data_IF_879891194542
#
_entry.id   IF_879891194542
#
_cell.length_a   1.000
_cell.length_b   1.000
_cell.length_c   1.000
_cell.angle_alpha   90.00
_cell.angle_beta   90.00
_cell.angle_gamma   90.00
#
_symmetry.space_group_name_H-M   'P 1'
#
loop_
_entity.id
_entity.type
_entity.pdbx_description
1 polymer ?
#
# COMPACT_ATOMS: atom_id res chain seq x y z
N UNK A 1 29.48 -16.41 37.06
CA UNK A 1 30.57 -15.92 35.72
C UNK A 1 30.01 -14.78 35.54
N UNK A 2 30.40 -13.56 35.39
CA UNK A 2 29.31 -11.84 34.25
C UNK A 2 30.01 -12.73 32.73
N UNK A 3 28.54 -12.85 32.02
CA UNK A 3 28.65 -12.84 30.95
C UNK A 3 29.22 -11.74 30.02
N UNK A 4 30.89 -11.72 29.47
CA UNK A 4 31.26 -10.57 28.78
C UNK A 4 30.57 -10.21 27.91
N UNK A 5 29.60 -9.42 27.71
CA UNK A 5 28.65 -8.87 26.14
C UNK A 5 29.75 -8.00 25.40
N UNK A 6 29.87 -8.85 24.56
CA UNK A 6 30.94 -8.00 23.56
C UNK A 6 30.68 -6.89 23.88
N UNK A 7 31.79 -5.70 23.20
CA UNK A 7 31.31 -4.52 23.07
C UNK A 7 30.71 -4.18 21.70
N UNK A 8 30.03 -3.34 21.16
CA UNK A 8 29.10 -2.97 20.39
C UNK A 8 30.04 -2.96 18.75
N UNK A 9 30.00 -3.22 17.74
CA UNK A 9 31.26 -3.57 16.87
C UNK A 9 31.30 -1.68 16.71
N UNK A 10 32.51 -1.17 16.75
CA UNK A 10 32.89 0.01 16.30
C UNK A 10 31.85 1.05 15.13
N UNK A 11 31.11 1.81 15.52
CA UNK A 11 30.21 2.79 14.39
C UNK A 11 31.73 2.84 13.04
N UNK A 12 31.15 1.33 12.26
CA UNK A 12 32.08 1.61 11.29
C UNK A 12 31.92 3.08 10.78
N UNK A 13 32.78 3.58 9.77
CA UNK A 13 32.09 4.57 9.22
C UNK A 13 31.11 4.58 7.84
N UNK A 14 29.85 5.06 7.99
CA UNK A 14 28.58 4.38 7.21
C UNK A 14 28.95 5.07 5.92
N UNK A 15 30.23 4.15 4.89
CA UNK A 15 30.14 4.39 3.97
C UNK A 15 29.12 3.48 2.58
N UNK A 16 28.65 3.45 1.52
CA UNK A 16 28.48 2.90 0.39
C UNK A 16 28.58 1.23 0.64
N UNK A 17 30.14 1.23 0.11
CA UNK A 17 30.77 0.48 -0.03
C UNK A 17 31.04 -0.86 1.17
N UNK A 18 31.42 -0.33 2.46
CA UNK A 18 30.96 -1.06 3.57
C UNK A 18 29.63 -1.44 3.70
N UNK A 19 28.61 -0.75 3.81
CA UNK A 19 27.14 -1.01 3.60
C UNK A 19 26.68 -2.25 3.15
N UNK A 20 26.69 -1.94 1.75
CA UNK A 20 26.82 -3.04 0.70
C UNK A 20 27.24 -4.40 0.63
N UNK A 21 28.66 -4.22 1.48
CA UNK A 21 29.37 -5.86 1.87
C UNK A 21 28.39 -6.39 3.47
N UNK A 22 28.12 -5.88 3.86
CA UNK A 22 27.24 -6.10 4.98
C UNK A 22 25.90 -6.83 4.71
N UNK A 23 25.51 -5.70 3.38
CA UNK A 23 23.85 -7.07 2.71
C UNK A 23 24.28 -8.13 2.12
N UNK A 24 25.70 -8.24 1.04
CA UNK A 24 25.66 -9.03 0.37
C UNK A 24 26.36 -10.42 1.42
N UNK A 25 26.88 -9.78 2.49
CA UNK A 25 27.16 -11.35 3.38
C UNK A 25 26.17 -11.77 3.91
N UNK A 26 25.35 -10.86 4.59
CA UNK A 26 24.52 -11.48 5.55
C UNK A 26 23.07 -11.25 5.42
N UNK A 27 22.80 -10.58 4.41
CA UNK A 27 21.03 -10.36 4.21
C UNK A 27 20.46 -11.43 2.79
N UNK A 28 19.93 -12.12 3.15
CA UNK A 28 18.96 -12.65 2.07
C UNK A 28 18.53 -11.83 0.27
N UNK A 29 19.16 -12.55 -0.51
CA UNK A 29 19.20 -11.29 -1.59
C UNK A 29 17.94 -11.21 -2.34
N UNK A 30 16.84 -11.42 -1.52
CA UNK A 30 15.12 -11.47 -2.18
C UNK A 30 14.81 -10.01 -2.47
N UNK A 31 15.80 -8.76 -2.43
CA UNK A 31 15.40 -7.68 -3.59
C UNK A 31 16.52 -7.17 -4.49
N UNK A 32 15.80 -6.37 -5.54
CA UNK A 32 16.79 -6.33 -6.38
C UNK A 32 17.22 -4.20 -5.96
N UNK A 33 18.18 -4.00 -5.32
CA UNK A 33 18.25 -2.92 -4.29
C UNK A 33 18.29 -2.15 -5.36
N UNK A 34 18.32 -0.24 -5.47
CA UNK A 34 19.24 0.42 -6.10
C UNK A 34 20.23 0.93 -5.52
N UNK A 35 21.55 1.31 -6.16
CA UNK A 35 22.68 1.96 -6.08
C UNK A 35 22.45 3.05 -4.96
N UNK A 36 22.17 2.88 -3.39
CA UNK A 36 21.85 4.09 -2.71
C UNK A 36 21.75 3.83 -1.31
N UNK A 37 22.73 3.68 -0.35
CA UNK A 37 22.95 3.54 1.45
C UNK A 37 21.84 4.48 1.58
N UNK A 38 20.82 4.66 2.18
CA UNK A 38 20.31 6.06 3.06
C UNK A 38 20.78 5.72 4.64
N UNK A 39 21.05 7.10 5.06
CA UNK A 39 21.30 6.94 6.60
C UNK A 39 20.32 7.67 7.31
N UNK A 40 19.73 8.81 7.23
CA UNK A 40 19.03 9.33 7.89
C UNK A 40 17.44 10.20 6.98
N UNK A 41 16.40 10.45 7.46
CA UNK A 41 15.49 11.45 6.90
C UNK A 41 14.94 12.37 7.92
N UNK A 42 14.17 13.24 7.10
CA UNK A 42 13.49 14.48 7.53
C UNK A 42 12.46 15.18 6.84
N UNK A 43 10.93 14.98 7.35
CA UNK A 43 9.65 15.50 6.44
C UNK A 43 9.89 15.04 4.62
N UNK A 44 9.59 15.32 4.15
CA UNK A 44 9.76 14.69 2.76
C UNK A 44 11.21 14.43 1.98
N UNK A 45 12.48 14.14 3.39
CA UNK A 45 13.62 14.05 2.31
C UNK A 45 14.64 13.42 2.99
N UNK A 46 14.87 12.12 2.24
CA UNK A 46 16.07 11.41 2.97
C UNK A 46 17.34 11.67 2.09
N UNK A 47 18.48 11.58 3.02
CA UNK A 47 19.79 11.79 3.04
C UNK A 47 20.61 10.74 2.94
N UNK A 48 21.48 10.42 1.93
CA UNK A 48 22.23 8.97 1.90
C UNK A 48 23.50 8.82 3.23
N UNK A 49 24.41 8.01 2.44
CA UNK A 49 26.03 7.91 3.87
C UNK A 49 26.36 9.05 3.18
N UNK A 50 26.53 9.59 2.22
CA UNK A 50 27.61 10.78 2.02
C UNK A 50 26.86 12.36 2.09
N UNK A 51 25.69 12.41 2.59
CA UNK A 51 24.81 13.39 2.57
C UNK A 51 24.38 13.77 1.68
N UNK A 52 24.08 13.26 0.55
CA UNK A 52 23.16 13.86 -0.26
C UNK A 52 21.80 13.91 -0.19
N UNK A 53 21.30 15.17 -0.60
CA UNK A 53 19.56 15.18 -0.33
C UNK A 53 18.86 14.66 -1.47
N UNK A 54 17.64 13.80 -1.18
CA UNK A 54 17.29 13.45 -2.26
C UNK A 54 15.38 13.84 -1.53
N UNK A 55 14.66 14.18 -2.80
CA UNK A 55 13.25 14.56 -2.39
C UNK A 55 12.69 13.28 -2.28
N UNK A 56 11.86 12.40 -1.70
CA UNK A 56 11.52 11.65 -1.60
C UNK A 56 10.10 11.31 -1.82
N UNK A 57 9.26 10.93 -2.99
CA UNK A 57 8.57 10.73 -3.81
C UNK A 57 7.26 9.38 -3.81
N UNK A 58 8.37 8.22 -2.91
CA UNK A 58 7.84 7.09 -3.00
C UNK A 58 7.89 6.58 -1.17
N UNK A 59 8.22 7.20 -0.75
CA UNK A 59 7.78 7.17 0.98
C UNK A 59 7.52 5.89 1.72
N UNK A 60 8.48 4.54 1.31
CA UNK A 60 8.82 3.56 1.33
C UNK A 60 7.48 2.62 0.89
N UNK A 61 7.17 3.12 -0.32
CA UNK A 61 6.30 2.36 -0.90
C UNK A 61 4.70 3.07 -0.07
N UNK A 62 4.56 3.65 -0.03
CA UNK A 62 2.98 4.59 0.41
C UNK A 62 3.35 3.98 2.36
N UNK A 63 4.44 4.39 2.56
CA UNK A 63 4.19 3.98 4.02
C UNK A 63 4.54 5.09 4.96
N UNK A 64 5.63 6.03 4.79
CA UNK A 64 5.66 6.78 5.84
C UNK A 64 4.65 8.36 5.15
N UNK A 65 3.55 7.86 5.65
CA UNK A 65 2.50 8.95 5.22
C UNK A 65 2.71 10.50 6.03
N UNK A 66 3.72 10.47 7.29
CA UNK A 66 3.52 11.67 7.57
C UNK A 66 5.08 12.16 7.41
N UNK A 67 5.40 11.65 6.83
CA UNK A 67 7.67 11.56 6.11
C UNK A 67 7.96 11.31 7.04
N UNK A 68 9.04 11.33 6.40
CA UNK A 68 10.61 10.82 7.47
C UNK A 68 10.53 11.40 9.14
N UNK A 69 10.80 10.90 10.14
CA UNK A 69 10.89 11.09 11.57
C UNK A 69 10.40 12.04 11.89
N UNK A 70 9.11 12.03 11.60
CA UNK A 70 7.54 12.86 12.25
C UNK A 70 7.79 12.71 13.47
N UNK A 71 7.58 14.17 14.25
CA UNK A 71 8.37 14.59 15.34
C UNK A 71 7.24 13.90 16.41
N UNK A 72 5.69 14.27 16.36
CA UNK A 72 4.38 13.30 16.69
C UNK A 72 4.60 11.56 16.86
N UNK A 73 4.90 11.17 15.86
CA UNK A 73 5.63 9.63 15.49
C UNK A 73 6.21 9.33 16.42
N UNK A 74 7.64 10.10 16.91
CA UNK A 74 9.11 9.72 18.05
C UNK A 74 8.47 10.06 18.83
N UNK A 75 7.60 10.89 19.48
CA UNK A 75 6.57 11.39 20.85
C UNK A 75 5.98 10.38 21.38
N UNK A 76 5.03 9.74 20.32
CA UNK A 76 4.47 8.48 20.54
C UNK A 76 5.34 7.03 21.10
N UNK A 77 6.10 6.98 20.14
CA UNK A 77 6.83 6.08 20.77
C UNK A 77 7.52 6.11 21.72
N UNK A 78 8.26 7.02 22.46
CA UNK A 78 8.91 7.24 23.95
C UNK A 78 7.92 7.37 24.78
N UNK A 79 6.70 7.88 24.56
CA UNK A 79 5.61 7.98 25.00
C UNK A 79 4.96 6.27 25.75
N UNK A 80 4.87 5.86 24.88
CA UNK A 80 4.23 4.38 24.82
C UNK A 80 4.53 3.18 25.39
N UNK A 81 6.36 3.66 25.18
CA UNK A 81 7.26 2.81 25.14
C UNK A 81 7.66 2.67 26.80
N UNK A 82 8.12 3.61 27.08
CA UNK A 82 7.63 3.84 29.13
C UNK A 82 7.09 3.13 29.57
N UNK A 83 5.75 3.13 28.79
CA UNK A 83 4.69 2.48 29.64
C UNK A 83 4.15 0.71 29.81
N UNK A 84 3.75 0.46 28.18
CA UNK A 84 3.65 -1.11 27.84
C UNK A 84 3.85 -1.20 26.79
N UNK A 85 4.97 -2.02 26.09
CA UNK A 85 5.03 -2.37 24.80
C UNK A 85 4.86 -3.64 24.40
N UNK A 86 4.35 -4.54 25.04
CA UNK A 86 3.41 -6.04 24.50
C UNK A 86 3.20 -6.76 25.75
N UNK A 87 2.23 -7.17 25.43
CA UNK A 87 1.20 -8.31 26.39
C UNK A 87 0.68 -8.95 25.99
N UNK A 88 0.48 -9.61 24.48
CA UNK A 88 -0.17 -10.15 23.68
C UNK A 88 -1.93 -10.07 23.58
N UNK A 89 -2.72 -10.92 22.95
CA UNK A 89 -3.84 -10.55 23.26
C UNK A 89 -4.88 -10.92 24.19
N UNK A 90 -4.08 -11.20 25.34
CA UNK A 90 -4.72 -12.10 26.38
C UNK A 90 -5.69 -11.32 26.89
N UNK A 91 -4.96 -9.93 27.29
CA UNK A 91 -5.31 -8.92 28.13
C UNK A 91 -5.97 -7.74 27.29
N UNK A 92 -6.74 -6.96 27.58
CA UNK A 92 -7.11 -5.74 27.26
C UNK A 92 -6.17 -4.43 27.28
N UNK A 93 -6.21 -3.50 26.28
CA UNK A 93 -5.13 -2.60 26.26
C UNK A 93 -6.17 -1.48 25.70
N UNK A 94 -5.93 0.03 26.76
CA UNK A 94 -6.90 0.61 25.78
C UNK A 94 -6.38 1.12 24.49
N UNK A 95 -5.25 1.67 23.99
CA UNK A 95 -4.72 1.80 22.82
C UNK A 95 -5.15 0.57 21.90
N UNK A 96 -5.15 -0.35 21.52
CA UNK A 96 -5.69 -1.27 21.09
C UNK A 96 -7.59 -0.81 20.72
N UNK A 97 -8.17 -1.03 21.67
CA UNK A 97 -9.42 -0.60 21.99
C UNK A 97 -10.14 0.41 20.89
N UNK A 98 -9.22 1.80 21.37
CA UNK A 98 -9.15 3.76 20.91
C UNK A 98 -9.04 3.06 19.30
N UNK A 99 -7.84 2.62 19.03
CA UNK A 99 -7.55 1.91 17.56
C UNK A 99 -8.66 1.66 17.11
N UNK A 100 -9.31 0.66 17.05
CA UNK A 100 -10.49 -0.41 16.81
C UNK A 100 -11.90 0.67 16.44
N UNK A 101 -11.99 1.64 17.85
CA UNK A 101 -12.78 2.12 17.58
C UNK A 101 -12.85 3.87 16.31
N UNK A 102 -11.95 3.97 16.43
CA UNK A 102 -11.63 5.03 15.38
C UNK A 102 -11.56 4.63 13.79
N UNK A 103 -10.61 3.43 13.42
CA UNK A 103 -10.99 2.89 12.45
C UNK A 103 -12.70 2.50 11.69
N UNK A 104 -13.28 1.89 12.95
CA UNK A 104 -14.67 1.18 12.81
C UNK A 104 -15.59 2.48 12.35
N UNK A 105 -15.35 3.81 13.45
CA UNK A 105 -16.00 5.23 12.82
C UNK A 105 -15.46 5.64 11.47
N UNK A 106 -14.58 5.22 10.98
CA UNK A 106 -14.19 5.87 9.55
C UNK A 106 -14.84 4.87 8.36
N UNK A 107 -15.32 3.68 8.64
CA UNK A 107 -15.52 2.70 7.24
C UNK A 107 -17.52 2.72 8.34
N UNK A 108 -17.96 1.68 9.14
CA UNK A 108 -19.08 1.38 8.88
C UNK A 108 -18.68 0.44 10.15
N UNK A 109 -20.20 0.14 10.96
CA UNK A 109 -20.60 -1.08 12.26
C UNK A 109 -19.87 -1.91 11.60
N UNK A 110 -18.50 -2.74 12.51
CA UNK A 110 -17.81 -3.88 12.38
C UNK A 110 -16.68 -3.99 13.76
N UNK A 111 -15.81 -4.70 13.48
CA UNK A 111 -14.79 -5.05 14.15
C UNK A 111 -13.78 -4.68 13.37
N UNK A 112 -12.21 -5.20 13.99
CA UNK A 112 -10.85 -4.95 13.50
C UNK A 112 -10.41 -5.87 14.08
N UNK A 113 -9.54 -6.78 13.29
CA UNK A 113 -8.51 -7.63 13.76
C UNK A 113 -6.92 -6.84 13.01
N UNK A 114 -6.54 -7.13 14.23
CA UNK A 114 -4.52 -6.12 14.72
C UNK A 114 -3.59 -7.63 13.83
N UNK A 115 -2.95 -7.24 12.91
CA UNK A 115 -1.71 -7.64 12.82
C UNK A 115 -0.62 -7.09 12.15
N UNK A 116 0.53 -7.53 11.75
CA UNK A 116 1.90 -7.21 11.77
C UNK A 116 2.17 -6.08 10.02
N UNK A 117 1.55 -6.82 9.15
CA UNK A 117 1.71 -6.66 7.63
C UNK A 117 0.04 -6.89 6.86
N UNK A 118 0.05 -6.12 5.73
CA UNK A 118 -1.00 -6.09 4.75
C UNK A 118 -0.80 -7.77 4.53
N UNK A 119 0.42 -8.25 4.59
CA UNK A 119 0.17 -9.86 4.12
C UNK A 119 -1.15 -10.89 4.64
N UNK A 120 -0.46 -10.37 6.05
CA UNK A 120 -1.09 -11.19 7.57
C UNK A 120 -2.88 -10.53 6.90
N UNK A 121 -3.03 -8.89 7.25
CA UNK A 121 -4.72 -8.54 6.86
C UNK A 121 -5.28 -9.39 5.76
N UNK A 122 -4.91 -10.02 4.60
CA UNK A 122 -4.75 -10.75 3.90
C UNK A 122 -5.27 -11.56 4.18
N UNK A 123 -4.11 -12.82 4.38
CA UNK A 123 -4.44 -13.87 5.06
C UNK A 123 -5.39 -14.22 6.13
N UNK A 124 -5.96 -13.43 7.45
CA UNK A 124 -7.40 -13.09 7.80
C UNK A 124 -8.45 -12.71 7.18
N UNK A 125 -8.66 -11.84 5.91
CA UNK A 125 -9.45 -12.08 4.71
C UNK A 125 -9.71 -13.43 4.74
N UNK A 126 -9.02 -14.01 3.71
CA UNK A 126 -8.96 -15.17 3.21
C UNK A 126 -9.41 -16.36 3.97
N UNK A 127 -8.98 -16.47 5.58
CA UNK A 127 -9.00 -16.92 6.32
C UNK A 127 -11.40 -17.05 7.13
N UNK A 128 -11.18 -15.84 6.92
CA UNK A 128 -12.66 -14.94 6.97
C UNK A 128 -13.31 -15.97 6.31
N UNK A 129 -13.32 -15.30 4.66
CA UNK A 129 -13.75 -16.22 3.24
C UNK A 129 -13.96 -17.71 3.46
N UNK A 130 -13.40 -18.40 4.01
CA UNK A 130 -13.08 -19.94 3.96
C UNK A 130 -13.95 -20.08 4.90
N UNK A 131 -13.84 -19.83 6.01
CA UNK A 131 -15.01 -19.95 7.29
C UNK A 131 -16.08 -19.81 7.33
N UNK A 132 -16.50 -18.56 6.80
CA UNK A 132 -17.94 -17.90 6.02
C UNK A 132 -18.69 -18.76 5.07
N UNK A 133 -17.78 -19.43 3.94
CA UNK A 133 -18.49 -20.50 3.11
C UNK A 133 -18.39 -22.75 3.69
N UNK A 134 -17.74 -22.33 4.16
CA UNK A 134 -17.48 -24.17 5.04
C UNK A 134 -18.27 -24.97 5.00
N UNK A 135 -19.58 -24.43 5.41
CA UNK A 135 -20.89 -24.97 5.64
C UNK A 135 -21.38 -25.64 4.47
N UNK A 136 -20.70 -24.81 3.26
CA UNK A 136 -21.35 -24.72 1.77
C UNK A 136 -20.50 -25.71 0.86
N UNK A 137 -19.25 -26.00 1.38
CA UNK A 137 -17.65 -26.16 0.78
C UNK A 137 -17.49 -25.04 -0.20
N UNK A 138 -17.76 -23.89 0.36
CA UNK A 138 -17.09 -22.97 -0.61
C UNK A 138 -16.22 -22.25 -0.14
N UNK A 139 -15.16 -21.71 -0.77
CA UNK A 139 -13.98 -22.03 -0.01
C UNK A 139 -12.82 -20.96 -1.64
N UNK A 140 -13.20 -20.61 -3.07
CA UNK A 140 -12.77 -20.00 -3.83
C UNK A 140 -12.66 -18.56 -4.02
N UNK A 141 -11.73 -18.12 -4.15
CA UNK A 141 -11.69 -16.46 -3.83
C UNK A 141 -11.17 -15.77 -5.48
N UNK A 142 -11.68 -15.22 -6.16
CA UNK A 142 -11.83 -14.30 -7.37
C UNK A 142 -11.06 -12.90 -6.86
N UNK A 143 -9.85 -12.96 -7.45
CA UNK A 143 -9.13 -11.48 -7.72
C UNK A 143 -8.71 -11.18 -9.18
N UNK A 144 -8.55 -10.11 -9.10
CA UNK A 144 -8.00 -9.80 -10.17
C UNK A 144 -6.20 -10.14 -11.01
N UNK A 145 -5.89 -9.94 -12.46
CA UNK A 145 -5.24 -9.76 -12.81
C UNK A 145 -4.40 -8.69 -12.64
N UNK A 146 -2.68 -8.67 -12.76
CA UNK A 146 -1.73 -7.43 -12.09
C UNK A 146 -1.97 -7.17 -10.79
N UNK A 147 -2.82 -8.11 -9.81
CA UNK A 147 -3.03 -7.50 -8.50
C UNK A 147 -2.02 -7.99 -7.55
N UNK A 148 -1.53 -7.14 -5.91
CA UNK A 148 -1.02 -7.63 -5.60
C UNK A 148 -1.16 -7.37 -4.19
N UNK A 149 -1.58 -9.09 -3.42
CA UNK A 149 -2.60 -9.47 -2.15
C UNK A 149 -1.01 -9.72 -1.17
N UNK A 150 0.24 -9.70 -1.36
CA UNK A 150 1.32 -10.50 -0.38
C UNK A 150 2.14 -11.58 -1.03
N UNK A 151 3.23 -11.61 0.08
CA UNK A 151 4.05 -12.70 -0.32
C UNK A 151 4.15 -13.98 0.21
N UNK A 152 2.99 -14.23 1.44
CA UNK A 152 2.91 -15.49 1.97
C UNK A 152 2.54 -16.46 0.88
N UNK A 153 2.44 -18.04 0.99
CA UNK A 153 1.95 -18.83 0.03
C UNK A 153 0.66 -18.92 -0.45
N UNK A 154 -0.72 -18.29 0.04
CA UNK A 154 -1.87 -17.96 0.34
C UNK A 154 -1.69 -16.37 -0.70
N UNK A 155 -1.03 -15.58 0.01
CA UNK A 155 -0.61 -14.03 -0.33
C UNK A 155 -0.33 -13.70 -2.09
N UNK A 156 0.90 -15.11 -2.36
CA UNK A 156 1.25 -15.35 -3.92
C UNK A 156 0.02 -15.88 -4.36
N UNK A 157 -0.34 -17.01 -4.09
CA UNK A 157 -1.82 -17.70 -4.60
C UNK A 157 -2.66 -16.55 -5.36
N UNK A 158 -3.33 -15.77 -3.96
CA UNK A 158 -4.34 -14.46 -4.31
C UNK A 158 -3.64 -13.25 -5.66
N UNK A 159 -1.77 -13.35 -5.70
CA UNK A 159 -1.74 -12.71 -6.33
C UNK A 159 -2.00 -12.70 -8.27
N UNK A 160 -2.46 -11.30 -8.74
CA UNK A 160 -2.82 -11.79 -10.09
C UNK A 160 -1.35 -11.63 -11.27
N UNK A 161 -0.55 -12.31 -10.36
CA UNK A 161 0.98 -11.50 -11.08
C UNK A 161 2.07 -13.21 -11.12
N UNK A 162 1.97 -13.55 -12.53
CA UNK A 162 2.72 -14.93 -12.56
C UNK A 162 3.81 -14.95 -11.90
N UNK A 163 5.38 -14.04 -12.01
CA UNK A 163 6.36 -13.94 -11.94
C UNK A 163 6.40 -14.14 -10.25
N UNK A 164 5.11 -13.83 -9.51
CA UNK A 164 5.49 -13.69 -7.68
C UNK A 164 5.15 -15.14 -7.33
N UNK A 165 4.78 -16.17 -8.50
CA UNK A 165 4.39 -17.93 -7.93
C UNK A 165 5.28 -18.53 -8.38
N UNK A 166 6.11 -18.22 -9.58
CA UNK A 166 6.98 -19.23 -10.08
C UNK A 166 8.01 -20.00 -9.28
N UNK A 167 8.36 -21.25 -9.08
CA UNK A 167 8.90 -21.27 -8.06
C UNK A 167 8.84 -21.76 -6.71
N UNK A 168 7.18 -21.58 -6.28
CA UNK A 168 6.84 -21.93 -5.27
C UNK A 168 5.52 -22.71 -5.32
N UNK A 169 5.32 -23.68 -6.04
CA UNK A 169 4.76 -24.96 -6.48
C UNK A 169 4.77 -26.09 -5.89
N UNK A 170 3.36 -26.41 -5.05
CA UNK A 170 2.28 -25.94 -5.69
C UNK A 170 1.35 -24.55 -5.20
N UNK A 171 0.59 -24.35 -5.83
CA UNK A 171 0.12 -22.78 -5.20
C UNK A 171 -1.39 -23.00 -4.12
N UNK A 172 -1.49 -22.47 -3.46
CA UNK A 172 -2.37 -22.78 -2.33
C UNK A 172 -3.65 -22.77 -3.40
N UNK A 173 -4.37 -23.86 -2.85
CA UNK A 173 -5.50 -23.52 -4.26
C UNK A 173 -7.06 -22.96 -3.45
N UNK A 174 -7.68 -22.56 -4.40
CA UNK A 174 -9.03 -21.77 -4.05
C UNK A 174 -8.33 -20.57 -5.21
N UNK A 175 -7.66 -19.76 -5.49
CA UNK A 175 -7.88 -18.46 -6.10
C UNK A 175 -7.98 -18.38 -7.45
N UNK A 176 -8.87 -17.38 -8.09
CA UNK A 176 -9.24 -17.15 -9.80
C UNK A 176 -9.12 -16.35 -10.03
N UNK A 177 -8.46 -15.58 -11.35
CA UNK A 177 -7.79 -14.62 -11.55
C UNK A 177 -8.79 -13.79 -12.89
N UNK A 178 -9.43 -12.92 -12.53
CA UNK A 178 -9.88 -12.27 -14.05
C UNK A 178 -9.32 -10.85 -14.40
N UNK A 179 -9.64 -10.35 -15.44
CA UNK A 179 -9.38 -9.53 -15.55
C UNK A 179 -9.76 -8.12 -15.23
N UNK A 180 -9.08 -7.10 -14.58
CA UNK A 180 -9.68 -5.74 -13.82
C UNK A 180 -10.23 -5.01 -14.37
N UNK A 181 -11.13 -4.58 -13.35
CA UNK A 181 -12.36 -3.45 -14.76
C UNK A 181 -13.03 -4.29 -15.76
N UNK A 182 -13.50 -5.61 -15.40
CA UNK A 182 -14.52 -6.42 -16.59
C UNK A 182 -15.57 -7.45 -15.42
N UNK A 183 -16.34 -6.63 -15.32
CA UNK A 183 -17.96 -7.62 -14.67
C UNK A 183 -17.82 -8.74 -14.87
N UNK A 184 -18.03 -8.94 -16.60
CA UNK A 184 -18.52 -9.89 -17.07
C UNK A 184 -17.60 -11.04 -16.79
N UNK A 185 -16.20 -10.84 -17.25
CA UNK A 185 -15.41 -12.00 -16.60
C UNK A 185 -15.47 -12.22 -15.27
N UNK A 186 -15.69 -11.17 -14.50
CA UNK A 186 -16.04 -11.79 -12.95
C UNK A 186 -17.02 -12.46 -13.14
N UNK A 187 -18.34 -12.36 -13.18
CA UNK A 187 -19.69 -12.60 -13.33
C UNK A 187 -19.11 -14.29 -13.81
N UNK A 188 -19.02 -15.08 -14.92
CA UNK A 188 -18.67 -15.84 -15.62
C UNK A 188 -17.27 -16.91 -14.83
N UNK A 189 -16.92 -16.13 -14.04
CA UNK A 189 -15.64 -16.90 -13.53
C UNK A 189 -16.32 -17.45 -11.98
N UNK A 190 -17.52 -17.10 -11.38
CA UNK A 190 -18.34 -17.42 -10.35
C UNK A 190 -18.42 -18.90 -10.44
N UNK A 191 -18.21 -19.66 -9.92
CA UNK A 191 -18.68 -21.17 -9.19
C UNK A 191 -19.01 -21.78 -8.17
N UNK A 192 -19.71 -22.59 -8.17
CA UNK A 192 -20.44 -23.42 -6.73
C UNK A 192 -19.14 -23.21 -5.72
N UNK A 193 -17.80 -23.37 -5.58
CA UNK A 193 -17.12 -23.27 -4.79
C UNK A 193 -17.04 -21.77 -4.73
N UNK A 194 -17.62 -20.76 -5.26
CA UNK A 194 -17.07 -19.33 -5.04
C UNK A 194 -17.64 -19.16 -3.71
N UNK A 195 -16.89 -18.18 -2.85
CA UNK A 195 -17.15 -17.60 -1.31
C UNK A 195 -16.85 -15.99 -1.09
N UNK A 196 -16.32 -15.88 -2.13
CA UNK A 196 -15.58 -14.14 -2.12
C UNK A 196 -15.04 -13.39 -3.58
N UNK A 197 -14.94 -12.51 -3.38
CA UNK A 197 -14.20 -11.41 -4.14
C UNK A 197 -13.10 -10.80 -3.87
N UNK A 198 -11.58 -10.42 -3.63
CA UNK A 198 -10.74 -9.70 -3.45
C UNK A 198 -10.71 -8.84 -4.21
N UNK A 199 -10.16 -7.43 -4.28
CA UNK A 199 -9.84 -6.67 -5.09
C UNK A 199 -8.81 -5.26 -4.38
N UNK A 200 -8.20 -4.69 -5.22
CA UNK A 200 -7.90 -3.53 -4.79
C UNK A 200 -8.39 -2.05 -5.43
N UNK A 201 -9.03 -1.40 -4.62
CA UNK A 201 -9.85 -0.34 -5.05
C UNK A 201 -8.68 0.44 -6.61
N UNK A 202 -7.61 0.52 -5.91
CA UNK A 202 -6.69 0.93 -7.15
C UNK A 202 -5.49 -0.03 -6.78
N UNK A 203 -5.01 -0.76 -8.36
CA UNK A 203 -3.94 -1.75 -8.37
C UNK A 203 -2.69 -1.10 -8.63
N UNK A 204 -1.46 -1.28 -6.90
CA UNK A 204 -0.54 -0.29 -6.73
C UNK A 204 0.41 -0.81 -7.31
N UNK A 205 0.60 -1.89 -7.77
CA UNK A 205 1.90 -2.76 -8.26
C UNK A 205 1.24 -3.23 -9.64
N UNK A 206 -0.10 -3.14 -9.96
CA UNK A 206 -0.79 -3.06 -11.43
C UNK A 206 -0.69 -1.80 -12.49
N UNK A 207 0.14 -1.09 -11.77
CA UNK A 207 0.46 0.03 -13.00
C UNK A 207 -0.39 1.18 -12.17
N UNK A 208 -0.75 1.90 -11.20
CA UNK A 208 -1.69 2.45 -10.75
C UNK A 208 -2.82 2.96 -11.66
N UNK A 209 -3.72 1.47 -12.01
CA UNK A 209 -4.81 1.15 -11.93
C UNK A 209 -6.13 1.57 -11.09
N UNK A 210 -6.92 2.54 -11.55
CA UNK A 210 -8.06 2.38 -10.49
C UNK A 210 -9.16 1.94 -11.14
N UNK A 211 -9.89 1.34 -9.60
CA UNK A 211 -11.37 0.95 -10.52
C UNK A 211 -12.44 1.85 -11.15
N UNK A 212 -12.87 1.34 -11.52
CA UNK A 212 -14.06 2.10 -12.37
C UNK A 212 -15.63 2.04 -11.57
N UNK A 213 -16.25 3.18 -11.31
CA UNK A 213 -17.14 3.48 -10.64
C UNK A 213 -18.47 1.97 -10.80
N UNK A 214 -18.28 2.11 -11.90
CA UNK A 214 -19.66 0.86 -12.39
C UNK A 214 -18.93 -0.13 -12.15
N UNK A 215 -17.66 -1.03 -12.09
CA UNK A 215 -17.22 -1.92 -11.90
C UNK A 215 -17.28 -1.79 -10.52
N UNK A 216 -16.94 -1.38 -9.56
CA UNK A 216 -16.81 -1.53 -7.99
C UNK A 216 -18.51 -1.34 -7.39
N UNK A 217 -19.45 -0.43 -7.98
CA UNK A 217 -20.99 -0.91 -8.04
C UNK A 217 -21.14 -2.25 -8.43
N UNK A 218 -20.89 -3.02 -9.76
CA UNK A 218 -21.10 -3.76 -10.24
C UNK A 218 -21.06 -5.28 -9.15
N UNK A 219 -19.72 -4.75 -8.45
CA UNK A 219 -19.47 -5.81 -7.89
C UNK A 219 -19.92 -5.92 -6.59
N UNK A 220 -20.52 -4.78 -6.50
CA UNK A 220 -21.28 -4.94 -4.90
C UNK A 220 -22.69 -5.82 -4.65
N UNK A 221 -23.15 -5.43 -5.87
CA UNK A 221 -24.69 -5.95 -6.54
C UNK A 221 -24.42 -7.44 -6.93
N UNK A 222 -23.34 -7.94 -7.92
CA UNK A 222 -23.28 -9.08 -8.01
C UNK A 222 -22.59 -10.01 -7.03
N UNK A 223 -21.95 -9.60 -5.78
CA UNK A 223 -21.88 -10.77 -4.65
C UNK A 223 -23.01 -10.66 -4.03
N UNK A 224 -23.85 -9.62 -3.92
CA UNK A 224 -24.75 -9.42 -3.24
C UNK A 224 -26.13 -10.25 -3.43
N UNK A 225 -25.83 -10.60 -5.05
CA UNK A 225 -27.09 -11.60 -5.68
C UNK A 225 -26.78 -12.98 -5.55
N UNK A 226 -25.30 -12.94 -5.35
CA UNK A 226 -24.81 -14.64 -5.48
C UNK A 226 -24.29 -14.95 -4.02
N UNK A 227 -24.35 -13.83 -2.99
CA UNK A 227 -24.21 -14.20 -1.31
C UNK A 227 -22.79 -14.63 -1.42
N UNK A 228 -21.70 -13.71 -1.91
CA UNK A 228 -20.74 -13.78 -2.16
C UNK A 228 -19.93 -12.20 -0.90
N UNK A 229 -19.00 -12.71 -0.02
CA UNK A 229 -18.17 -11.89 0.28
C UNK A 229 -17.18 -10.66 -0.64
N UNK A 230 -17.32 -9.61 -0.72
CA UNK A 230 -16.51 -8.36 -1.31
C UNK A 230 -15.81 -7.86 -0.13
N UNK A 231 -14.47 -8.01 -0.28
CA UNK A 231 -13.23 -7.70 0.37
C UNK A 231 -12.17 -6.77 -0.79
N UNK A 232 -12.26 -5.53 0.13
CA UNK A 232 -11.35 -4.46 -0.70
C UNK A 232 -9.88 -4.62 0.08
N UNK A 233 -8.60 -4.72 -0.84
CA UNK A 233 -7.49 -4.42 -0.19
C UNK A 233 -7.18 -2.93 -0.19
N UNK A 234 -7.41 -2.61 1.04
CA UNK A 234 -6.85 -1.07 0.90
C UNK A 234 -5.45 -0.55 1.96
N UNK A 235 -4.68 -1.73 1.52
CA UNK A 235 -3.25 -1.64 2.25
C UNK A 235 -2.28 -0.66 1.56
N UNK A 236 -2.41 0.23 0.17
CA UNK A 236 -1.55 0.65 -0.48
C UNK A 236 -2.40 2.30 -0.89
N UNK A 237 -3.55 1.35 -1.14
CA UNK A 237 -4.43 2.96 -1.71
C UNK A 237 -5.61 3.54 -0.64
N UNK A 238 -5.79 2.84 0.19
CA UNK A 238 -6.34 3.53 1.72
C UNK A 238 -5.66 4.53 2.86
N UNK A 239 -6.09 4.80 3.68
CA UNK A 239 -5.88 5.44 4.61
C UNK A 239 -5.23 6.96 4.17
N UNK A 240 -6.21 7.79 3.41
CA UNK A 240 -5.98 9.13 3.06
C UNK A 240 -5.37 9.13 1.98
N UNK A 241 -4.57 8.04 1.26
CA UNK A 241 -3.37 8.09 0.17
C UNK A 241 -4.26 9.23 -0.87
N UNK A 242 -6.08 8.81 -1.27
CA UNK A 242 -6.37 9.30 -2.41
C UNK A 242 -7.36 10.54 -1.87
N UNK A 243 -7.11 10.67 -1.06
CA UNK A 243 -7.59 12.04 -0.26
C UNK A 243 -9.73 11.89 0.84
N UNK A 244 -9.76 10.33 0.55
CA UNK A 244 -10.65 9.68 1.85
C UNK A 244 -9.56 8.48 2.36
N UNK A 245 -10.44 7.75 3.14
CA UNK A 245 -9.92 7.28 4.25
C UNK A 245 -9.75 5.71 3.43
N UNK A 246 -10.14 5.24 2.28
CA UNK A 246 -10.36 4.15 2.01
C UNK A 246 -10.55 4.78 0.19
N UNK A 247 -9.76 3.83 -0.55
CA UNK A 247 -9.79 4.57 -2.26
C UNK A 247 -11.33 4.66 -2.74
N UNK A 248 -12.21 3.51 -2.25
CA UNK A 248 -13.32 3.23 -2.79
C UNK A 248 -14.40 4.27 -2.35
N UNK A 249 -14.05 4.89 -1.25
CA UNK A 249 -14.78 6.09 -1.12
C UNK A 249 -14.64 7.19 -2.04
N UNK A 250 -13.43 7.41 -2.60
CA UNK A 250 -12.90 8.79 -3.17
C UNK A 250 -13.37 8.21 -4.68
N UNK A 251 -13.49 6.99 -5.05
CA UNK A 251 -13.58 6.68 -6.67
C UNK A 251 -15.30 6.52 -6.74
N UNK A 252 -16.16 6.76 -5.78
CA UNK A 252 -17.55 6.59 -5.63
C UNK A 252 -18.02 8.11 -6.23
N UNK A 253 -17.28 8.88 -4.79
CA UNK A 253 -17.53 10.42 -5.04
C UNK A 253 -17.82 11.22 -6.65
N UNK A 254 -16.63 10.51 -7.15
CA UNK A 254 -16.81 10.52 -8.90
C UNK A 254 -17.56 9.88 -9.36
N UNK A 255 -18.68 9.20 -9.05
CA UNK A 255 -19.58 8.35 -9.78
C UNK A 255 -21.08 9.76 -10.05
N UNK A 256 -21.70 9.76 -10.76
CA UNK A 256 -23.05 10.33 -11.03
C UNK A 256 -23.82 10.67 -9.98
N UNK A 257 -23.66 12.06 -9.35
CA UNK A 257 -24.51 12.17 -8.17
C UNK A 257 -25.68 12.26 -8.60
N UNK A 258 -26.35 10.84 -7.71
CA UNK A 258 -27.60 10.32 -8.01
C UNK A 258 -27.79 9.00 -8.06
N UNK A 259 -26.75 8.07 -7.95
CA UNK A 259 -26.95 6.62 -8.22
C UNK A 259 -27.31 6.75 -6.39
N UNK A 260 -28.79 6.06 -6.11
CA UNK A 260 -29.02 5.69 -4.64
C UNK A 260 -27.55 4.58 -3.99
N UNK A 261 -27.43 3.85 -5.29
CA UNK A 261 -26.27 2.91 -5.00
C UNK A 261 -24.54 3.00 -4.40
N UNK A 262 -24.46 4.37 -4.86
CA UNK A 262 -23.11 4.87 -4.38
C UNK A 262 -22.86 5.27 -2.69
N UNK A 263 -23.90 5.99 -2.61
CA UNK A 263 -24.08 6.07 -1.11
C UNK A 263 -24.04 4.92 -0.46
N UNK A 264 -24.68 4.03 -0.53
CA UNK A 264 -24.67 2.59 0.14
C UNK A 264 -23.64 1.50 -0.35
N UNK A 265 -23.06 1.98 -0.79
CA UNK A 265 -21.82 0.97 -1.10
C UNK A 265 -20.96 1.06 0.08
N UNK A 266 -20.61 -0.53 0.11
CA UNK A 266 -19.89 -0.97 1.65
C UNK A 266 -18.99 -2.31 1.29
N UNK A 267 -18.31 -2.53 1.47
CA UNK A 267 -17.38 -3.30 1.37
C UNK A 267 -17.58 -4.73 2.68
N UNK A 268 -17.69 -5.79 2.44
CA UNK A 268 -17.84 -6.65 3.91
C UNK A 268 -16.17 -7.18 4.37
N UNK A 269 -15.13 -6.43 4.32
CA UNK A 269 -14.05 -6.46 4.86
C UNK A 269 -12.93 -5.52 4.07
N UNK A 270 -12.28 -5.12 4.94
CA UNK A 270 -11.35 -4.29 4.05
C UNK A 270 -9.38 -4.40 4.84
N UNK A 271 -8.64 -4.84 3.87
CA UNK A 271 -7.26 -4.64 4.74
C UNK A 271 -6.69 -3.69 4.78
N UNK A 272 -5.64 -3.76 5.56
CA UNK A 272 -4.80 -2.67 6.21
C UNK A 272 -3.41 -2.51 6.21
N UNK A 273 -2.77 -1.65 5.89
CA UNK A 273 -1.20 -1.54 6.72
C UNK A 273 -0.53 -0.28 6.19
N UNK A 274 0.97 -0.32 6.08
CA UNK A 274 1.69 0.75 5.16
C UNK A 274 1.72 1.70 6.08
N UNK A 275 0.55 3.22 5.50
CA UNK A 275 -0.01 4.31 5.76
C UNK A 275 -0.60 4.12 7.21
N UNK A 276 -1.07 3.03 7.74
CA UNK A 276 -1.46 3.00 9.04
C UNK A 276 -0.78 3.16 10.35
N UNK A 277 0.62 2.43 10.23
CA UNK A 277 1.80 2.71 11.28
C UNK A 277 2.12 4.08 10.93
N UNK A 278 2.30 4.58 10.06
CA UNK A 278 3.20 5.71 9.58
C UNK A 278 4.63 5.18 9.16
N UNK A 279 5.34 4.27 9.15
CA UNK A 279 6.88 3.68 9.53
C UNK A 279 6.71 2.37 10.31
N UNK A 280 5.60 2.51 11.39
CA UNK A 280 5.78 1.87 12.38
C UNK A 280 5.21 0.34 11.55
N UNK A 281 5.67 -1.09 11.84
CA UNK A 281 4.70 -2.00 11.57
C UNK A 281 3.22 -2.46 12.15
N UNK A 282 2.71 -2.20 11.56
CA UNK A 282 0.76 -2.67 12.09
C UNK A 282 0.14 -2.95 10.41
N UNK A 283 -0.31 -3.62 10.74
CA UNK A 283 -1.72 -4.25 9.47
C UNK A 283 -3.14 -4.62 10.40
N UNK A 284 -3.80 -4.41 9.92
CA UNK A 284 -5.60 -4.29 10.66
C UNK A 284 -6.19 -5.20 9.72
N UNK A 285 -7.08 -5.88 9.52
CA UNK A 285 -8.74 -6.02 8.54
C UNK A 285 -10.11 -5.85 9.30
N UNK A 286 -10.26 -4.78 8.73
CA UNK A 286 -12.01 -4.32 9.45
C UNK A 286 -12.93 -5.33 8.81
N UNK A 287 -14.20 -5.86 9.72
CA UNK A 287 -14.79 -7.10 9.17
C UNK A 287 -16.23 -5.86 9.62
N UNK A 288 -17.26 -6.01 8.30
CA UNK A 288 -18.45 -5.93 8.91
C UNK A 288 -19.20 -6.60 9.53
N UNK A 289 -20.33 -5.39 10.66
CA UNK A 289 -20.88 -6.48 11.23
C UNK A 289 -21.55 -7.43 11.31
N UNK A 290 -22.20 -7.87 10.24
CA UNK A 290 -22.71 -9.56 10.26
C UNK A 290 -21.34 -10.33 10.32
N UNK A 291 -20.59 -10.20 9.63
CA UNK A 291 -19.52 -11.68 9.72
C UNK A 291 -18.61 -10.79 10.28
N UNK A 292 -19.01 -9.90 11.55
CA UNK A 292 -17.64 -9.69 12.32
C UNK A 292 -17.29 -10.59 13.09
N UNK A 293 -18.45 -11.76 14.03
CA UNK A 293 -18.23 -12.77 14.88
C UNK A 293 -18.01 -14.05 14.15
N UNK A 294 -17.27 -14.21 13.21
CA UNK A 294 -17.14 -15.73 12.43
C UNK A 294 -15.71 -15.94 13.16
N UNK A 295 -14.72 -15.22 13.04
CA UNK A 295 -14.26 -15.56 13.38
C UNK A 295 -13.22 -15.45 14.96
N UNK A 296 -13.98 -16.51 15.85
CA UNK A 296 -14.44 -16.06 17.09
C UNK A 296 -12.78 -17.18 18.00
N UNK A 297 -12.68 -17.10 19.34
CA UNK A 297 -11.91 -17.67 19.97
C UNK A 297 -11.43 -18.81 19.83
N UNK A 298 -9.91 -18.58 19.34
CA UNK A 298 -9.26 -20.13 18.69
C UNK A 298 -8.82 -20.15 17.58
N UNK A 299 -9.55 -19.50 16.28
CA UNK A 299 -9.93 -19.30 14.93
C UNK A 299 -8.89 -18.70 14.28
N UNK A 300 -8.41 -17.50 14.81
CA UNK A 300 -7.10 -16.58 14.31
C UNK A 300 -6.23 -16.13 15.41
N UNK A 301 -5.31 -16.05 15.42
CA UNK A 301 -4.43 -15.64 15.94
C UNK A 301 -3.20 -14.21 15.43
N UNK A 302 -2.61 -13.72 16.43
CA UNK A 302 -1.28 -13.29 16.11
C UNK A 302 -0.33 -12.66 17.42
N UNK A 303 0.84 -12.75 17.68
CA UNK A 303 1.71 -12.37 18.64
C UNK A 303 1.66 -10.78 19.26
N UNK A 304 1.81 -10.29 17.77
CA UNK A 304 2.16 -9.11 18.02
C UNK A 304 1.34 -7.82 17.27
N UNK A 305 0.41 -8.70 16.76
CA UNK A 305 -1.16 -7.54 15.86
C UNK A 305 -1.50 -7.06 17.30
N UNK A 306 -1.89 -5.86 17.29
CA UNK A 306 -2.98 -5.42 18.03
C UNK A 306 -1.83 -4.58 19.66
N UNK A 307 -0.41 -4.92 19.68
CA UNK A 307 0.61 -4.48 20.66
C UNK A 307 0.44 -3.00 20.72
N UNK A 308 0.12 -2.27 22.07
CA UNK A 308 -0.27 -1.24 22.74
C UNK A 308 0.90 -0.40 21.81
N UNK A 309 1.75 0.00 21.71
CA UNK A 309 3.15 0.59 21.14
C UNK A 309 2.78 0.70 19.51
N UNK A 310 2.25 -0.38 18.59
CA UNK A 310 2.01 0.04 17.37
C UNK A 310 0.63 0.66 17.44
N UNK A 311 -0.49 -0.06 18.49
CA UNK A 311 -1.39 1.07 18.24
C UNK A 311 -1.88 2.56 18.90
N UNK A 312 -0.72 3.16 20.03
CA UNK A 312 -0.73 4.30 20.32
C UNK A 312 0.05 4.93 19.07
N UNK A 313 1.13 4.57 18.15
CA UNK A 313 1.90 4.85 17.04
C UNK A 313 0.36 5.36 15.91
N UNK A 314 -0.28 4.16 15.93
CA UNK A 314 -1.36 4.29 14.28
C UNK A 314 -2.19 5.30 15.07
N UNK A 315 -2.67 5.50 16.26
CA UNK A 315 -3.44 6.55 16.99
C UNK A 315 -2.99 7.71 16.45
N UNK A 316 -1.60 8.14 17.00
CA UNK A 316 -1.10 9.66 16.47
C UNK A 316 -1.17 9.55 15.31
N UNK A 317 -0.62 8.85 14.35
CA UNK A 317 -0.89 8.84 12.41
C UNK A 317 -2.39 9.06 12.63
N UNK A 318 -3.34 8.77 12.65
CA UNK A 318 -4.98 9.72 12.45
C UNK A 318 -4.59 10.86 13.12
N UNK A 319 -4.42 10.95 14.28
CA UNK A 319 -4.25 11.88 15.00
C UNK A 319 -3.94 13.38 14.19
N UNK A 320 -3.01 13.36 13.56
CA UNK A 320 -2.12 14.33 12.75
C UNK A 320 -2.31 14.20 11.47
N UNK A 321 -2.97 13.35 10.71
CA UNK A 321 -3.55 13.43 9.49
C UNK A 321 -5.27 14.20 9.53
N UNK A 322 -5.66 14.37 10.99
CA UNK A 322 -7.18 15.05 10.85
C UNK A 322 -6.70 16.45 11.22
N UNK A 323 -5.78 16.69 12.13
CA UNK A 323 -5.51 18.02 12.58
C UNK A 323 -4.75 18.51 11.87
N UNK A 324 -4.01 18.49 10.80
CA UNK A 324 -3.50 18.89 9.59
C UNK A 324 -4.19 18.69 8.51
N UNK A 325 -5.52 18.33 8.69
CA UNK A 325 -6.16 18.23 7.40
C UNK A 325 -5.55 17.50 5.76
N UNK A 326 -4.75 16.46 6.51
CA UNK A 326 -3.83 15.71 5.43
C UNK A 326 -4.72 15.14 4.08
N UNK A 327 -6.16 14.56 4.21
CA UNK A 327 -7.12 14.21 3.78
C UNK A 327 -6.76 15.07 2.05
N UNK A 328 -7.47 16.74 2.71
CA UNK A 328 -7.43 17.75 1.47
C UNK A 328 -6.25 18.11 1.05
N UNK A 329 -5.05 18.13 1.93
CA UNK A 329 -3.70 18.02 1.07
C UNK A 329 -3.71 17.17 0.23
N UNK A 330 -4.05 15.95 0.53
CA UNK A 330 -3.58 14.43 -0.77
C UNK A 330 -4.44 15.03 -2.15
N UNK A 331 -6.04 15.38 -1.82
CA UNK A 331 -6.36 16.21 -3.25
C UNK A 331 -6.17 17.13 -3.72
N UNK A 332 -5.72 18.09 -3.09
CA UNK A 332 -4.92 19.63 -3.71
C UNK A 332 -3.69 19.15 -4.09
N UNK A 333 -2.36 18.78 -3.45
CA UNK A 333 -1.57 18.67 -4.03
C UNK A 333 -0.74 17.24 -5.22
N UNK A 334 -2.14 16.36 -4.81
CA UNK A 334 -2.38 15.39 -5.94
C UNK A 334 -3.22 15.94 -7.04
N UNK A 335 -4.00 16.47 -7.59
CA UNK A 335 -4.12 17.12 -8.50
C UNK A 335 -3.37 18.05 -9.11
N UNK A 336 -2.98 18.83 -8.48
CA UNK A 336 -1.55 19.61 -8.83
C UNK A 336 -0.87 18.94 -9.41
N UNK A 337 0.38 17.97 -8.64
CA UNK A 337 1.17 17.23 -9.51
C UNK A 337 0.56 16.83 -11.07
N UNK A 338 -1.31 15.76 -10.60
CA UNK A 338 -1.12 15.31 -11.75
C UNK A 338 -1.65 16.26 -13.11
N UNK A 339 -1.90 17.25 -12.99
CA UNK A 339 -2.29 18.30 -14.14
C UNK A 339 -0.85 19.16 -14.48
N UNK A 340 -0.02 19.14 -13.90
CA UNK A 340 1.30 19.18 -14.24
C UNK A 340 2.16 17.95 -15.08
N UNK A 341 2.01 17.18 -14.83
CA UNK A 341 2.23 15.36 -15.40
C UNK A 341 1.58 15.66 -16.87
N UNK A 342 0.16 15.80 -17.01
CA UNK A 342 -0.76 16.05 -17.87
C UNK A 342 -0.08 16.67 -18.54
N UNK A 343 0.02 17.56 -18.46
CA UNK A 343 1.01 19.00 -19.63
C UNK A 343 1.93 18.08 -19.85
N UNK A 344 2.62 17.71 -19.97
CA UNK A 344 3.99 16.63 -19.84
C UNK A 344 3.53 15.73 -20.80
N UNK A 345 2.67 14.79 -20.61
CA UNK A 345 2.34 14.06 -21.58
C UNK A 345 1.94 14.64 -23.27
N UNK A 346 1.50 15.70 -22.81
CA UNK A 346 1.04 16.42 -24.35
C UNK A 346 2.34 16.75 -25.28
N UNK A 347 3.08 17.32 -23.92
CA UNK A 347 4.60 17.88 -24.27
C UNK A 347 5.72 16.63 -24.81
N UNK A 348 5.75 15.95 -24.19
CA UNK A 348 6.50 14.90 -24.79
C UNK A 348 5.93 13.59 -24.65
N UNK A 349 5.10 13.59 -25.90
CA UNK A 349 4.05 11.66 -26.28
C UNK A 349 5.41 10.67 -26.50
N UNK A 350 6.53 10.91 -26.95
CA UNK A 350 7.65 9.88 -27.04
C UNK A 350 7.79 9.40 -26.21
N UNK A 351 8.15 10.39 -24.44
CA UNK A 351 8.48 9.80 -23.10
C UNK A 351 7.28 9.34 -22.10
N UNK A 352 6.05 10.14 -21.96
CA UNK A 352 5.21 9.98 -21.29
C UNK A 352 3.67 9.74 -22.15
N UNK A 353 3.58 8.43 -22.14
CA UNK A 353 2.05 8.05 -23.09
C UNK A 353 1.03 8.20 -22.12
N UNK A 354 0.90 8.26 -20.58
CA UNK A 354 -0.15 8.41 -19.99
C UNK A 354 0.24 8.56 -18.20
N UNK A 355 -1.21 9.84 -17.41
CA UNK A 355 -0.81 10.09 -16.11
C UNK A 355 -2.49 9.25 -15.54
N UNK A 356 -2.31 8.84 -14.51
CA UNK A 356 -3.27 8.44 -13.99
C UNK A 356 -3.04 8.02 -12.47
N UNK A 357 -3.91 7.77 -11.65
CA UNK A 357 -4.25 8.12 -10.25
C UNK A 357 -5.18 8.74 -9.53
N UNK A 358 -5.31 8.92 -8.43
CA UNK A 358 -6.02 10.03 -7.13
C UNK A 358 -5.09 10.18 -6.20
N UNK A 359 -5.37 11.56 -6.07
CA UNK A 359 -4.43 12.34 -5.09
C UNK A 359 -3.11 11.80 -4.78
N UNK A 360 -2.76 11.71 -3.91
CA UNK A 360 -1.11 11.59 -3.69
C UNK A 360 -1.04 9.87 -4.20
N UNK A 361 -1.37 8.96 -4.94
CA UNK A 361 -1.45 8.27 -5.39
C UNK A 361 -1.18 7.96 -6.93
N UNK A 362 0.15 8.49 -7.38
CA UNK A 362 0.12 9.14 -9.46
C UNK A 362 1.00 7.78 -9.98
N UNK A 363 1.13 7.47 -10.90
CA UNK A 363 1.29 6.34 -12.32
C UNK A 363 1.97 7.51 -13.16
N UNK A 364 2.86 7.22 -13.81
CA UNK A 364 3.61 8.11 -14.93
C UNK A 364 3.59 6.92 -15.66
N UNK A 365 3.21 6.84 -16.78
CA UNK A 365 3.25 5.75 -17.97
C UNK A 365 4.03 5.81 -18.80
N UNK A 366 5.23 5.30 -19.63
CA UNK A 366 5.98 5.73 -20.75
C UNK A 366 5.96 5.28 -22.10
N UNK A 367 6.31 5.89 -22.24
CA UNK A 367 6.07 5.27 -24.17
C UNK A 367 6.47 4.42 -24.20
N UNK A 368 5.97 2.81 -25.17
CA UNK A 368 6.92 1.78 -25.29
C UNK A 368 8.32 1.95 -25.85
N UNK A 369 8.47 2.93 -26.94
CA UNK A 369 9.59 3.15 -27.49
C UNK A 369 10.61 4.29 -27.70
N UNK A 370 11.33 4.18 -25.85
CA UNK A 370 11.84 5.80 -25.67
C UNK A 370 13.47 5.66 -25.83
N UNK A 371 13.98 6.18 -27.33
CA UNK A 371 15.05 5.86 -28.21
C UNK A 371 16.74 5.43 -26.70
N UNK A 372 16.05 6.32 -26.07
CA UNK A 372 17.52 6.53 -25.22
C UNK A 372 17.62 5.01 -23.92
N UNK A 373 16.68 4.44 -24.00
CA UNK A 373 16.95 2.77 -23.40
C UNK A 373 16.86 2.00 -24.27
N UNK A 374 16.59 1.98 -25.64
CA UNK A 374 16.81 0.80 -26.78
C UNK A 374 17.95 0.00 -26.80
N UNK A 375 19.15 0.45 -26.12
CA UNK A 375 20.51 -0.53 -25.82
C UNK A 375 21.21 -0.65 -24.37
N UNK A 376 20.19 -0.80 -23.54
CA UNK A 376 20.04 -0.59 -21.80
C UNK A 376 19.43 -1.46 -21.82
N UNK A 377 19.89 -2.63 -20.20
CA UNK A 377 19.44 -3.80 -19.77
C UNK A 377 18.33 -3.37 -19.00
N UNK A 378 17.39 -3.96 -18.56
CA UNK A 378 16.39 -3.60 -17.43
C UNK A 378 15.11 -3.12 -18.05
N UNK A 379 14.17 -3.34 -17.24
CA UNK A 379 12.78 -2.57 -17.71
C UNK A 379 13.20 -0.84 -17.40
N UNK A 380 12.25 -0.21 -18.74
CA UNK A 380 12.15 1.10 -18.91
C UNK A 380 11.73 1.74 -17.38
N UNK A 381 10.91 1.58 -16.86
CA UNK A 381 10.17 1.77 -15.79
C UNK A 381 11.57 2.17 -14.69
N UNK A 382 12.95 0.83 -14.60
CA UNK A 382 13.85 1.01 -13.60
C UNK A 382 14.45 2.08 -14.22
N UNK A 383 14.81 1.81 -15.49
CA UNK A 383 15.94 3.00 -16.04
C UNK A 383 15.39 4.20 -16.07
N UNK A 384 14.38 4.55 -16.07
CA UNK A 384 13.85 6.09 -15.21
C UNK A 384 13.95 6.64 -14.29
N UNK A 385 13.50 5.26 -13.01
CA UNK A 385 13.79 5.48 -11.87
C UNK A 385 15.22 6.03 -11.50
N UNK A 386 16.22 4.96 -11.86
CA UNK A 386 17.52 5.68 -11.52
C UNK A 386 17.60 6.61 -12.11
N UNK A 387 17.77 7.58 -12.98
CA UNK A 387 17.85 8.64 -13.59
C UNK A 387 17.19 9.64 -12.64
N UNK A 388 16.30 9.17 -12.68
CA UNK A 388 15.79 10.47 -10.88
C UNK A 388 16.24 10.51 -9.59
N UNK A 389 16.54 9.79 -9.75
CA UNK A 389 17.35 8.91 -8.67
C UNK A 389 19.23 10.14 -8.24
N UNK A 390 19.19 9.74 -9.75
CA UNK A 390 20.60 10.78 -9.72
C UNK A 390 20.66 12.04 -9.92
N UNK A 391 19.15 12.56 -10.26
CA UNK A 391 18.64 14.08 -10.04
C UNK A 391 18.03 14.39 -8.95
N UNK A 392 18.65 13.25 -7.73
CA UNK A 392 17.98 13.58 -6.63
C UNK A 392 16.46 13.67 -6.20
N UNK A 393 16.03 12.65 -6.87
CA UNK A 393 14.43 12.39 -6.30
C UNK A 393 14.11 11.09 -6.78
N UNK A 394 13.49 10.37 -5.23
CA UNK A 394 13.40 9.03 -5.02
C UNK A 394 11.79 8.86 -5.61
N UNK A 395 11.61 8.05 -6.32
CA UNK A 395 10.44 7.04 -6.66
C UNK A 395 10.54 5.58 -7.47
N UNK A 396 9.21 5.01 -7.31
CA UNK A 396 9.37 3.54 -7.71
C UNK A 396 8.58 3.43 -8.61
N UNK A 397 9.50 1.86 -9.45
CA UNK A 397 8.54 1.43 -10.22
C UNK A 397 7.38 0.80 -10.43
N UNK A 398 6.65 0.69 -11.33
CA UNK A 398 5.44 -0.27 -11.04
C UNK A 398 5.58 -1.06 -12.19
N UNK A 399 5.70 -2.27 -12.42
CA UNK A 399 6.01 -3.21 -13.48
C UNK A 399 6.92 -2.57 -14.79
N UNK A 400 6.88 -2.66 -15.93
CA UNK A 400 7.82 -2.38 -16.74
C UNK A 400 7.99 -1.17 -17.08
N UNK A 401 6.96 -0.94 -16.97
CA UNK A 401 6.62 0.75 -17.81
C UNK A 401 6.02 1.93 -17.18
N UNK A 402 5.39 1.92 -15.72
CA UNK A 402 5.28 2.73 -15.06
C UNK A 402 6.17 3.15 -13.67
N UNK A 403 5.93 4.12 -13.66
CA UNK A 403 7.03 5.21 -12.03
C UNK A 403 5.54 5.83 -10.81
N UNK A 404 5.76 5.30 -10.31
CA UNK A 404 5.02 5.77 -8.91
C UNK A 404 4.91 6.54 -8.01
N UNK A 405 4.51 7.98 -8.16
CA UNK A 405 4.70 8.71 -7.11
C UNK A 405 3.59 8.44 -6.11
N UNK A 406 4.11 8.25 -4.63
CA UNK A 406 3.30 7.73 -3.48
C UNK A 406 4.02 8.78 -2.42
N UNK A 407 3.75 10.29 -2.48
CA UNK A 407 4.78 10.87 -1.44
C UNK A 407 3.89 10.68 -0.04
N UNK A 408 4.78 11.35 0.73
CA UNK A 408 3.91 11.70 2.07
C UNK A 408 2.45 12.47 2.36
N UNK A 409 1.70 12.25 3.00
CA UNK A 409 0.21 12.95 2.71
C UNK A 409 0.56 14.45 2.86
N UNK A 410 1.49 14.99 4.13
CA UNK A 410 1.89 16.18 4.08
C UNK A 410 2.84 16.75 3.24
N UNK A 411 3.11 16.21 2.06
CA UNK A 411 3.74 17.02 0.92
C UNK A 411 3.69 18.39 0.90
N UNK A 412 4.51 19.49 0.99
CA UNK A 412 4.14 20.74 0.24
C UNK A 412 4.16 21.06 -0.77
N UNK A 413 3.20 21.97 -1.11
CA UNK A 413 3.02 22.48 -2.88
C UNK A 413 4.87 22.57 -3.45
N UNK A 414 5.70 23.77 -2.40
CA UNK A 414 6.61 23.88 -2.92
C UNK A 414 7.65 22.77 -3.11
N UNK A 415 7.50 21.92 -2.51
CA UNK A 415 8.41 20.31 -2.78
C UNK A 415 7.25 19.61 -3.93
N UNK A 416 6.63 19.39 -4.39
CA UNK A 416 5.73 19.16 -4.99
C UNK A 416 6.66 19.31 -6.10
N UNK A 417 6.69 20.78 -6.54
CA UNK A 417 7.11 21.89 -8.09
C UNK A 417 8.59 21.31 -7.88
N UNK A 418 9.16 20.88 -7.03
CA UNK A 418 10.73 20.77 -6.78
C UNK A 418 10.54 19.24 -7.27
N UNK A 419 10.03 18.54 -7.07
CA UNK A 419 9.51 16.88 -7.74
C UNK A 419 8.95 17.20 -8.99
N UNK A 420 8.37 17.87 -9.32
CA UNK A 420 8.17 18.39 -10.91
C UNK A 420 8.75 18.68 -11.73
N UNK A 421 9.89 20.19 -11.18
CA UNK A 421 11.17 20.19 -12.35
C UNK A 421 12.32 19.42 -12.47
N UNK A 422 12.24 18.17 -11.53
CA UNK A 422 13.36 17.16 -11.36
C UNK A 422 12.84 16.05 -12.53
N UNK A 423 11.57 15.54 -12.73
CA UNK A 423 10.70 15.26 -13.50
C UNK A 423 11.23 15.73 -14.65
N UNK A 424 10.69 16.86 -15.10
CA UNK A 424 10.92 17.52 -16.10
C UNK A 424 11.90 17.84 -16.71
N UNK A 425 12.87 17.86 -16.12
CA UNK A 425 14.53 18.08 -16.73
C UNK A 425 15.25 16.58 -17.05
N UNK A 426 14.80 15.15 -16.49
CA UNK A 426 15.04 14.21 -16.90
C UNK A 426 14.17 13.64 -18.18
N UNK A 427 12.61 14.04 -18.40
CA UNK A 427 11.80 13.84 -19.33
C UNK A 427 12.59 14.64 -20.78
N UNK A 428 12.68 16.04 -20.67
CA UNK A 428 13.62 16.74 -22.02
C UNK A 428 14.97 16.47 -22.27
N UNK A 429 15.55 15.24 -21.29
CA UNK A 429 16.40 14.97 -21.72
C UNK A 429 16.37 13.63 -22.78
N UNK A 430 15.36 12.73 -22.57
CA UNK A 430 14.69 11.80 -23.24
C UNK A 430 13.93 11.49 -24.37
N UNK A 431 13.38 12.66 -24.67
CA UNK A 431 12.72 13.36 -25.49
C UNK A 431 13.93 14.33 -26.88
#
# INVERSE_FOLDING_TARGET
MKEIVPPPPAIVRNDMAATQALFHKHVVPSYARFELALSHGSGSYLYDVAGRRYLDLGAGIAVCCLGHAHPEITKALVEQSGKLVHVSNLYYTEPQGRLAEALVNLLAPGKVFFCNSGAEANEGLFKLARKFGHGEGRYEIITALNSFHGRTLAGIAATGQEKAKQGFEPAVPGFRHVPYNDLDAMRAAISPATVAVLIEGIQGEGGITAARPEYLLGLRQLCDEKKLLLFLDGVQDGYFRTGRFQSFQRILENAERGTRNAECFLPDGVSMAKSLGGGFPIGAFWVRAPYADLLGPGTHASTYGGTPLACAVALRVLEVIRQEELADNARAVGEHLRTRLLAWSQKFPNVIKAVRGLGLMLGIELAPDIPAFANQGGAPSIQFVNRLHEAGLLTIPSGSAVIRLLPALNLRRSEAEEGIKIIESVVAKLA
#
